data_IF_983541290343
#
_entry.id   IF_983541290343
#
_cell.length_a   1.000
_cell.length_b   1.000
_cell.length_c   1.000
_cell.angle_alpha   90.00
_cell.angle_beta   90.00
_cell.angle_gamma   90.00
#
_symmetry.space_group_name_H-M   'P 1'
#
loop_
_entity.id
_entity.type
_entity.pdbx_description
1 polymer ?
#
# COMPACT_ATOMS: atom_id res chain seq x y z
N UNK A 1 -10.15 18.55 -37.44
CA UNK A 1 -9.36 18.28 -37.39
C UNK A 1 -9.08 16.95 -36.05
N UNK A 2 -9.42 16.20 -35.80
CA UNK A 2 -9.10 14.98 -34.96
C UNK A 2 -7.92 15.09 -34.57
N UNK A 3 -7.32 15.38 -33.30
CA UNK A 3 -5.57 15.09 -32.56
C UNK A 3 -6.05 13.78 -31.59
N UNK A 4 -5.22 12.88 -33.00
CA UNK A 4 -4.94 11.29 -31.92
C UNK A 4 -3.89 11.20 -30.75
N UNK A 5 -4.13 11.12 -29.58
CA UNK A 5 -3.28 11.11 -28.61
C UNK A 5 -2.99 10.05 -28.79
N UNK A 6 -1.26 9.80 -28.35
CA UNK A 6 -0.86 8.40 -28.44
C UNK A 6 -0.15 7.90 -27.49
N UNK A 7 -1.17 7.08 -26.74
CA UNK A 7 -0.47 6.48 -25.52
C UNK A 7 0.96 6.01 -25.81
N UNK A 8 1.98 6.01 -25.16
CA UNK A 8 3.27 5.53 -24.93
C UNK A 8 3.42 4.24 -24.35
N UNK A 9 2.94 3.02 -24.23
CA UNK A 9 3.42 2.00 -23.55
C UNK A 9 4.96 1.68 -23.54
N UNK A 10 5.74 2.12 -23.05
CA UNK A 10 7.07 1.60 -22.65
C UNK A 10 7.11 0.13 -21.97
N UNK A 11 7.23 -0.77 -22.71
CA UNK A 11 7.52 -2.23 -22.39
C UNK A 11 8.81 -2.18 -22.62
N UNK A 12 9.74 -2.31 -20.90
CA UNK A 12 10.95 -2.39 -20.80
C UNK A 12 11.37 -4.61 -20.73
N UNK A 13 11.87 -4.77 -22.46
CA UNK A 13 12.43 -5.67 -22.45
C UNK A 13 13.17 -6.30 -21.31
N UNK A 14 14.13 -7.30 -20.42
CA UNK A 14 15.05 -7.61 -20.16
C UNK A 14 15.51 -8.72 -21.07
N UNK A 15 15.90 -8.60 -21.32
CA UNK A 15 17.27 -9.85 -21.97
C UNK A 15 17.89 -10.56 -20.64
N UNK A 16 17.55 -11.83 -21.05
CA UNK A 16 18.32 -12.82 -19.63
C UNK A 16 20.12 -13.52 -20.24
N UNK A 17 20.45 -13.41 -19.46
CA UNK A 17 21.84 -14.05 -19.40
C UNK A 17 21.84 -15.39 -18.86
N UNK A 18 21.82 -16.39 -19.66
CA UNK A 18 22.15 -17.63 -18.76
C UNK A 18 23.79 -17.89 -18.31
N UNK A 19 23.99 -18.46 -17.12
CA UNK A 19 25.51 -18.70 -16.93
C UNK A 19 25.07 -20.39 -16.59
N UNK A 20 26.10 -21.07 -17.61
CA UNK A 20 25.91 -22.44 -17.21
C UNK A 20 26.80 -23.03 -15.74
N UNK A 21 26.74 -24.12 -15.39
CA UNK A 21 26.54 -25.25 -14.92
C UNK A 21 28.05 -25.47 -14.55
N UNK A 22 28.34 -25.68 -13.03
CA UNK A 22 30.13 -26.83 -12.99
C UNK A 22 29.27 -28.12 -11.87
N UNK A 23 29.17 -29.44 -12.32
CA UNK A 23 29.13 -30.33 -11.35
C UNK A 23 29.88 -30.55 -10.30
N UNK A 24 29.44 -30.78 -9.61
CA UNK A 24 30.71 -31.96 -8.55
C UNK A 24 29.53 -32.87 -7.38
N UNK A 25 30.06 -34.34 -7.79
CA UNK A 25 29.85 -35.12 -7.13
C UNK A 25 30.78 -35.58 -5.73
N UNK A 26 29.61 -36.11 -4.94
CA UNK A 26 30.52 -36.18 -3.77
C UNK A 26 28.80 -36.93 -2.73
N UNK A 27 29.42 -38.17 -2.54
CA UNK A 27 29.60 -39.06 -1.86
C UNK A 27 27.77 -39.51 -1.09
N UNK A 28 27.30 -40.45 -0.92
CA UNK A 28 26.33 -40.98 -0.02
C UNK A 28 26.79 -40.99 1.56
N UNK A 29 25.61 -40.72 2.37
CA UNK A 29 24.87 -40.87 3.29
C UNK A 29 23.93 -41.61 3.50
N UNK A 30 23.44 -42.47 4.03
CA UNK A 30 21.75 -43.25 4.12
C UNK A 30 21.39 -42.67 5.65
N UNK A 31 19.93 -41.99 5.09
CA UNK A 31 19.21 -41.75 5.90
C UNK A 31 18.69 -42.53 7.21
N UNK A 32 18.76 -42.76 8.86
CA UNK A 32 18.11 -43.94 9.46
C UNK A 32 16.73 -43.24 10.08
N UNK A 33 15.68 -44.11 9.67
CA UNK A 33 13.81 -44.41 9.38
C UNK A 33 13.36 -43.58 11.15
N UNK A 34 12.74 -42.82 10.73
CA UNK A 34 11.56 -42.58 11.96
C UNK A 34 12.04 -41.63 12.68
N UNK A 35 11.68 -40.27 12.54
CA UNK A 35 11.20 -39.69 13.57
C UNK A 35 10.07 -38.36 13.10
N UNK A 36 8.76 -38.69 13.30
CA UNK A 36 7.32 -38.20 12.91
C UNK A 36 7.35 -36.56 13.02
N UNK A 37 7.29 -35.61 12.25
CA UNK A 37 7.15 -34.62 12.85
C UNK A 37 6.10 -33.58 13.43
N UNK A 38 6.46 -33.40 14.83
CA UNK A 38 5.38 -32.44 15.35
C UNK A 38 5.01 -31.55 15.03
N UNK A 39 3.06 -31.19 14.97
CA UNK A 39 2.60 -29.99 14.46
C UNK A 39 3.31 -28.86 14.72
N UNK A 40 3.77 -28.47 13.75
CA UNK A 40 4.55 -26.90 13.92
C UNK A 40 2.99 -26.31 14.30
N UNK A 41 2.49 -25.09 15.21
CA UNK A 41 1.84 -24.36 15.74
C UNK A 41 2.51 -23.06 14.75
N UNK A 42 1.61 -22.27 14.03
CA UNK A 42 2.03 -21.07 13.37
C UNK A 42 2.11 -20.34 14.65
N UNK A 43 3.47 -19.84 14.58
CA UNK A 43 3.85 -18.50 15.93
C UNK A 43 2.65 -17.50 15.16
N UNK A 44 2.23 -16.97 16.43
CA UNK A 44 1.37 -15.65 16.15
C UNK A 44 2.65 -14.65 15.21
N UNK A 45 1.69 -14.37 14.75
CA UNK A 45 2.14 -13.12 13.95
C UNK A 45 2.72 -11.71 14.41
N UNK A 46 4.57 -11.68 14.37
CA UNK A 46 4.61 -10.82 15.36
C UNK A 46 3.74 -9.19 15.11
N UNK A 47 3.19 -8.63 16.19
CA UNK A 47 2.76 -7.61 16.49
C UNK A 47 3.41 -6.07 15.43
N UNK A 48 2.89 -6.04 14.81
CA UNK A 48 3.69 -4.83 13.93
C UNK A 48 4.26 -3.82 14.71
N UNK A 49 5.69 -3.42 14.93
CA UNK A 49 6.53 -2.37 16.24
C UNK A 49 5.88 -1.27 15.86
N UNK A 50 5.16 -0.72 16.67
CA UNK A 50 4.61 1.16 16.89
C UNK A 50 5.81 1.79 16.63
N UNK A 51 6.24 2.61 15.71
CA UNK A 51 7.12 3.51 15.39
C UNK A 51 7.14 5.07 16.45
N UNK A 52 7.66 5.09 17.62
CA UNK A 52 8.28 6.46 18.46
C UNK A 52 7.11 7.98 17.87
N UNK A 53 6.31 8.11 17.90
CA UNK A 53 6.18 9.14 17.31
C UNK A 53 4.47 8.85 16.40
N UNK A 54 3.99 8.14 16.93
CA UNK A 54 2.11 7.73 16.76
C UNK A 54 1.38 8.67 16.34
N UNK A 55 0.70 9.19 15.37
CA UNK A 55 -0.19 10.00 15.01
C UNK A 55 -1.47 9.39 15.47
N UNK A 56 -2.75 10.17 14.92
CA UNK A 56 -3.64 9.37 14.92
C UNK A 56 -4.37 8.40 13.85
N UNK A 57 -4.95 7.07 14.40
CA UNK A 57 -4.73 6.38 13.77
C UNK A 57 -6.43 6.33 12.74
N UNK A 58 -6.19 5.31 11.32
CA UNK A 58 -7.56 6.13 10.23
C UNK A 58 -7.59 4.21 10.47
N UNK A 59 -8.49 4.43 10.60
CA UNK A 59 -9.76 3.04 10.66
C UNK A 59 -10.73 2.58 9.19
N UNK A 60 -10.09 1.42 8.63
CA UNK A 60 -10.95 1.46 7.21
C UNK A 60 -11.34 0.22 7.19
N UNK A 61 -12.98 0.36 7.17
CA UNK A 61 -13.75 -0.73 7.43
C UNK A 61 -13.98 -1.13 5.93
N UNK A 62 -14.26 -2.42 5.63
CA UNK A 62 -14.61 -3.23 4.35
C UNK A 62 -15.11 -4.08 4.40
N UNK A 63 -15.62 -4.79 3.50
CA UNK A 63 -16.42 -6.23 3.30
C UNK A 63 -15.71 -7.20 3.86
N UNK A 64 -14.54 -6.86 3.48
CA UNK A 64 -13.43 -8.39 3.98
C UNK A 64 -13.10 -8.07 5.27
N UNK A 65 -13.48 -7.19 6.40
CA UNK A 65 -12.93 -6.54 7.61
C UNK A 65 -12.33 -5.58 7.55
N UNK A 66 -11.87 -4.98 8.69
CA UNK A 66 -10.85 -3.62 9.01
C UNK A 66 -9.67 -3.60 9.37
N UNK A 67 -9.51 -2.27 9.05
CA UNK A 67 -7.81 -2.91 8.95
C UNK A 67 -7.26 -0.74 9.31
N UNK A 68 -5.84 -1.34 10.23
CA UNK A 68 -5.85 0.15 11.15
C UNK A 68 -4.25 0.69 10.69
N UNK A 69 -4.47 1.89 10.40
CA UNK A 69 -3.12 3.05 9.86
C UNK A 69 -3.03 4.31 10.98
N UNK A 70 -1.58 4.09 11.39
CA UNK A 70 -1.09 4.51 12.18
C UNK A 70 -0.36 5.91 11.60
N UNK A 71 -0.53 7.21 11.56
CA UNK A 71 -0.26 8.06 10.64
C UNK A 71 0.88 8.47 11.65
N UNK A 72 2.00 9.68 10.96
CA UNK A 72 3.31 10.37 10.62
C UNK A 72 3.29 11.91 10.49
N UNK A 73 2.62 12.23 11.42
CA UNK A 73 2.50 14.10 11.29
C UNK A 73 4.07 14.50 11.80
N UNK A 74 4.47 14.12 12.39
CA UNK A 74 6.06 14.67 12.60
C UNK A 74 6.63 14.21 11.14
N UNK A 75 7.29 13.43 10.29
CA UNK A 75 7.45 13.23 9.05
C UNK A 75 6.50 13.56 8.23
N UNK A 76 5.09 13.61 7.28
CA UNK A 76 4.48 14.08 7.12
C UNK A 76 3.17 15.11 7.06
N UNK A 77 3.36 16.24 7.55
CA UNK A 77 2.73 16.69 8.74
C UNK A 77 1.29 17.34 7.70
N UNK A 78 1.37 17.94 6.72
CA UNK A 78 0.72 18.41 5.64
C UNK A 78 0.19 16.97 4.68
N UNK A 79 0.47 16.02 4.10
CA UNK A 79 -0.09 14.65 4.16
C UNK A 79 -1.00 14.12 4.80
N UNK A 80 -0.78 14.27 6.25
CA UNK A 80 -1.42 13.71 7.07
C UNK A 80 -2.60 14.26 7.72
N UNK A 81 -1.94 15.80 7.66
CA UNK A 81 -3.19 16.57 7.82
C UNK A 81 -5.00 16.34 6.63
N UNK A 82 -4.04 16.68 5.74
CA UNK A 82 -4.76 16.19 4.56
C UNK A 82 -5.75 14.86 4.43
N UNK A 83 -4.59 13.66 4.85
CA UNK A 83 -5.85 12.83 4.65
C UNK A 83 -6.73 12.54 6.13
N UNK A 84 -6.29 12.72 6.83
CA UNK A 84 -7.28 13.29 8.15
C UNK A 84 -8.52 14.23 8.26
N UNK A 85 -8.63 15.49 7.19
CA UNK A 85 -9.46 16.15 6.74
C UNK A 85 -10.47 15.51 5.61
N UNK A 86 -9.59 14.54 5.06
CA UNK A 86 -10.69 13.58 4.44
C UNK A 86 -11.33 12.81 4.56
N UNK A 87 -10.94 11.86 5.72
CA UNK A 87 -11.78 11.33 6.79
C UNK A 87 -12.58 11.45 7.12
N UNK A 88 -12.97 12.65 7.84
CA UNK A 88 -13.34 13.70 8.81
C UNK A 88 -14.84 13.84 7.92
N UNK A 89 -14.72 14.38 6.56
CA UNK A 89 -15.69 14.32 5.81
C UNK A 89 -15.99 13.22 4.63
N UNK A 90 -16.07 12.21 5.46
CA UNK A 90 -16.50 11.02 4.67
C UNK A 90 -16.18 10.23 3.76
N UNK A 91 -14.85 11.28 3.38
CA UNK A 91 -14.33 11.34 1.52
C UNK A 91 -14.00 9.59 0.95
N UNK A 92 -13.86 8.62 1.74
CA UNK A 92 -13.50 7.42 1.27
C UNK A 92 -14.30 6.34 1.34
N UNK A 93 -15.74 7.06 1.95
CA UNK A 93 -16.37 5.99 2.01
C UNK A 93 -17.23 5.78 1.04
N UNK A 94 -17.64 4.68 0.71
CA UNK A 94 -18.04 3.84 -0.37
C UNK A 94 -17.50 4.17 -2.07
N UNK A 95 -15.54 4.39 -1.75
CA UNK A 95 -14.83 4.25 -2.45
C UNK A 95 -14.74 2.71 -2.96
N UNK A 96 -14.07 2.66 -3.86
CA UNK A 96 -13.24 1.08 -4.34
C UNK A 96 -12.27 0.72 -4.16
N UNK A 97 -11.88 -0.19 -3.94
CA UNK A 97 -10.03 -0.61 -4.74
C UNK A 97 -10.22 -0.38 -6.08
N UNK A 98 -9.13 0.34 -7.00
CA UNK A 98 -8.85 0.85 -8.43
C UNK A 98 -7.69 -0.25 -9.07
N UNK A 99 -7.15 -0.08 -7.64
CA UNK A 99 -5.78 -0.46 -8.59
C UNK A 99 -5.17 -1.92 -7.28
N UNK A 100 -4.69 -3.38 -7.62
CA UNK A 100 -4.54 -4.21 -7.06
C UNK A 100 -2.86 -5.08 -7.92
N UNK A 101 -2.13 -5.08 -6.85
CA UNK A 101 -1.36 -5.43 -8.00
C UNK A 101 -0.25 -6.45 -6.83
N UNK A 102 -0.68 -7.96 -7.19
CA UNK A 102 0.42 -9.16 -5.84
C UNK A 102 1.74 -8.56 -5.76
N UNK A 103 1.76 -8.65 -4.74
CA UNK A 103 3.57 -8.40 -4.19
C UNK A 103 3.94 -6.73 -4.48
N UNK A 104 3.12 -5.91 -4.67
CA UNK A 104 3.57 -4.62 -4.94
C UNK A 104 2.66 -3.69 -4.11
N UNK A 105 1.63 -3.53 -4.34
CA UNK A 105 0.73 -2.05 -3.99
C UNK A 105 -1.09 -2.74 -3.94
N UNK A 106 -1.71 -1.95 -3.07
CA UNK A 106 -3.34 -1.75 -2.89
C UNK A 106 -3.63 -0.18 -2.76
N UNK A 107 -4.02 0.28 -4.09
CA UNK A 107 -4.87 1.55 -3.88
C UNK A 107 -6.04 2.30 -4.16
N UNK A 108 -6.29 2.89 -3.30
CA UNK A 108 -7.68 3.58 -3.55
C UNK A 108 -7.56 5.11 -3.01
N UNK A 109 -8.73 5.42 -3.38
CA UNK A 109 -8.47 7.08 -2.85
C UNK A 109 -9.52 7.81 -4.38
N UNK A 110 -9.89 7.45 -5.10
CA UNK A 110 -10.33 7.76 -6.53
C UNK A 110 -11.83 8.21 -6.32
N UNK A 111 -12.53 9.38 -5.90
CA UNK A 111 -13.81 9.21 -5.80
C UNK A 111 -14.71 9.05 -7.31
N UNK A 112 -14.33 8.54 -8.45
CA UNK A 112 -15.14 8.07 -9.65
C UNK A 112 -14.95 6.89 -9.48
N UNK A 113 -14.71 5.61 -8.49
CA UNK A 113 -14.67 4.83 -7.86
C UNK A 113 -16.10 3.95 -7.67
N UNK A 114 -16.82 5.10 -6.93
CA UNK A 114 -18.52 5.18 -6.39
C UNK A 114 -19.23 4.97 -7.64
N UNK A 115 -18.66 5.42 -9.38
CA UNK A 115 -19.45 5.04 -10.25
C UNK A 115 -18.96 3.88 -11.06
N UNK A 116 -19.46 2.54 -11.36
CA UNK A 116 -19.26 1.46 -12.34
C UNK A 116 -18.91 1.67 -13.24
N UNK A 117 -19.62 2.52 -14.24
CA UNK A 117 -20.13 2.77 -15.42
C UNK A 117 -18.16 3.79 -16.56
N UNK A 118 -17.96 4.67 -14.98
CA UNK A 118 -16.51 5.20 -14.88
C UNK A 118 -15.27 4.38 -14.68
N UNK A 119 -15.27 3.43 -15.11
CA UNK A 119 -14.34 2.04 -14.95
C UNK A 119 -12.86 2.88 -15.52
N UNK A 120 -12.86 3.15 -16.73
CA UNK A 120 -12.16 2.75 -17.69
C UNK A 120 -11.26 4.91 -17.19
N UNK A 121 -11.85 5.02 -16.18
CA UNK A 121 -11.38 6.24 -15.65
C UNK A 121 -10.38 6.47 -14.18
N UNK A 122 -10.81 5.14 -13.37
CA UNK A 122 -10.69 4.77 -11.86
C UNK A 122 -8.78 4.81 -12.26
N UNK A 123 -8.40 5.56 -11.46
CA UNK A 123 -6.92 6.15 -10.79
C UNK A 123 -7.08 7.94 -11.38
N UNK A 124 -7.51 7.84 -12.17
CA UNK A 124 -7.22 9.27 -12.59
C UNK A 124 -7.93 10.70 -11.69
N UNK A 125 -8.52 10.83 -11.15
CA UNK A 125 -9.64 11.37 -10.15
C UNK A 125 -8.75 11.35 -8.67
N UNK A 126 -9.37 12.97 -8.41
CA UNK A 126 -8.80 13.01 -6.64
C UNK A 126 -10.29 13.86 -5.53
N UNK A 127 -9.99 14.41 -4.50
CA UNK A 127 -10.62 15.48 -3.81
C UNK A 127 -10.37 16.49 -4.26
N UNK A 128 -10.01 17.09 -5.66
CA UNK A 128 -9.89 18.07 -5.94
C UNK A 128 -8.96 19.10 -5.47
N UNK A 129 -8.54 19.00 -4.55
CA UNK A 129 -6.96 19.62 -3.71
C UNK A 129 -5.94 18.67 -3.45
N UNK A 130 -4.98 19.41 -4.20
CA UNK A 130 -3.62 18.80 -3.97
C UNK A 130 -3.14 19.28 -2.51
N UNK A 131 -2.22 17.93 -2.34
CA UNK A 131 -1.78 18.35 -1.13
C UNK A 131 -0.79 19.86 -0.93
N UNK A 132 0.01 20.14 -2.01
CA UNK A 132 0.48 21.27 -2.60
C UNK A 132 2.12 21.19 -2.01
N UNK A 133 2.72 20.03 -1.42
CA UNK A 133 4.03 20.04 -0.96
C UNK A 133 4.63 18.22 -1.35
N UNK A 134 5.85 18.39 -1.48
CA UNK A 134 6.46 17.02 -1.08
C UNK A 134 7.32 16.48 0.26
N UNK A 135 7.09 15.83 1.07
CA UNK A 135 7.18 15.31 2.35
C UNK A 135 7.96 13.97 2.35
N UNK A 136 8.60 13.74 0.77
CA UNK A 136 9.31 12.26 0.97
C UNK A 136 10.58 12.54 1.57
N UNK A 137 10.80 11.56 2.60
CA UNK A 137 11.63 11.28 3.67
C UNK A 137 12.51 10.65 3.67
N UNK A 138 13.81 10.33 3.39
CA UNK A 138 14.74 9.35 3.97
C UNK A 138 14.52 8.54 5.14
N UNK A 139 14.02 8.88 6.00
CA UNK A 139 13.49 8.18 7.76
C UNK A 139 12.82 7.05 7.60
N UNK A 140 11.33 7.46 6.23
CA UNK A 140 10.36 5.79 5.65
C UNK A 140 10.32 5.27 4.68
N UNK A 141 10.76 4.12 4.63
CA UNK A 141 11.02 3.04 3.52
C UNK A 141 9.88 2.55 3.16
N UNK A 142 9.35 2.33 2.25
CA UNK A 142 8.34 1.16 1.65
C UNK A 142 8.52 0.01 2.17
N UNK A 143 8.56 0.12 3.36
CA UNK A 143 8.24 -1.79 4.06
C UNK A 143 7.16 -2.35 3.73
N UNK A 144 6.75 -3.80 3.79
CA UNK A 144 5.19 -4.29 4.08
C UNK A 144 4.80 -3.33 4.85
N UNK A 145 3.58 -3.36 4.51
CA UNK A 145 2.35 -2.13 5.42
C UNK A 145 2.27 -1.17 5.33
N UNK A 146 3.70 -0.33 4.77
CA UNK A 146 4.09 1.30 4.15
C UNK A 146 2.65 1.73 3.81
N UNK A 147 2.31 3.09 3.92
CA UNK A 147 1.22 3.78 3.49
C UNK A 147 1.68 5.33 2.99
N UNK A 148 1.29 4.99 1.42
CA UNK A 148 2.20 6.44 1.17
C UNK A 148 1.56 7.16 0.04
N UNK A 149 0.98 8.58 -0.13
CA UNK A 149 0.35 9.16 -1.03
C UNK A 149 0.73 9.09 -2.13
N UNK A 150 -0.40 8.78 -3.10
CA UNK A 150 0.02 8.37 -4.85
C UNK A 150 -0.03 9.62 -5.56
N UNK A 151 0.69 9.80 -6.70
CA UNK A 151 0.59 10.69 -7.58
C UNK A 151 1.48 10.69 -9.33
N UNK A 152 1.11 11.33 -9.81
CA UNK A 152 1.78 10.98 -11.53
C UNK A 152 2.74 12.64 -11.39
N UNK A 153 3.73 12.39 -11.99
CA UNK A 153 4.67 13.24 -12.18
C UNK A 153 5.42 14.24 -10.99
N UNK A 154 4.24 15.25 -10.59
CA UNK A 154 4.36 15.71 -9.57
C UNK A 154 3.99 15.73 -7.90
N UNK A 155 5.04 15.50 -7.64
CA UNK A 155 4.54 14.95 -6.09
C UNK A 155 4.07 15.94 -5.23
N UNK A 156 3.70 17.48 -5.59
CA UNK A 156 2.78 18.25 -4.90
C UNK A 156 1.59 17.99 -5.38
N UNK A 157 1.36 17.58 -6.54
CA UNK A 157 -0.13 17.02 -6.98
C UNK A 157 -1.22 16.08 -6.59
N UNK A 158 -0.08 15.20 -5.50
CA UNK A 158 -0.38 14.16 -4.61
C UNK A 158 -1.34 15.21 -4.03
N UNK A 159 -2.96 13.81 -3.99
CA UNK A 159 -4.46 14.13 -3.26
C UNK A 159 -4.89 13.51 -2.86
N UNK A 160 -6.15 12.67 -3.10
CA UNK A 160 -6.84 11.71 -1.75
C UNK A 160 -6.40 10.59 -2.09
N UNK A 161 -5.46 9.88 -3.73
CA UNK A 161 -5.42 8.59 -3.59
C UNK A 161 -4.09 8.16 -2.52
N UNK A 162 -4.40 6.93 -2.07
CA UNK A 162 -3.53 6.27 -1.11
C UNK A 162 -3.01 4.69 -1.37
N UNK A 163 -2.06 4.29 -1.49
CA UNK A 163 -1.63 3.13 -1.34
C UNK A 163 -1.03 2.36 0.05
N UNK A 164 -1.22 1.09 -0.21
CA UNK A 164 -0.21 0.17 1.02
C UNK A 164 0.60 -0.63 0.50
N UNK A 165 1.79 -0.75 0.48
CA UNK A 165 2.44 -1.98 0.09
C UNK A 165 2.30 -3.18 0.68
N UNK A 166 2.09 -4.15 -0.10
CA UNK A 166 2.18 -5.66 0.35
C UNK A 166 2.92 -6.63 0.69
N UNK A 167 4.45 -5.85 -0.27
CA UNK A 167 5.96 -6.32 0.10
C UNK A 167 6.74 -5.52 -0.06
N UNK A 168 8.37 -5.70 0.16
CA UNK A 168 8.82 -4.22 0.29
C UNK A 168 9.26 -3.72 -0.88
N UNK A 169 9.31 -2.32 -1.29
CA UNK A 169 9.43 -1.61 -2.38
C UNK A 169 10.82 -0.46 -2.33
N UNK A 170 11.53 -0.93 -2.01
CA UNK A 170 13.03 -0.19 -2.21
C UNK A 170 13.16 0.97 -3.64
N UNK A 171 12.25 0.88 -4.32
CA UNK A 171 12.46 1.19 -5.59
C UNK A 171 11.65 2.69 -5.59
N UNK A 172 10.11 2.91 -4.87
CA UNK A 172 9.98 3.79 -4.35
C UNK A 172 10.20 4.85 -3.17
N UNK A 173 11.00 4.53 -2.84
CA UNK A 173 11.90 5.09 -1.80
C UNK A 173 12.23 6.69 -2.03
N UNK A 174 12.21 7.82 -1.69
CA UNK A 174 12.84 9.01 -2.08
C UNK A 174 11.46 9.06 -3.24
N UNK A 175 10.68 8.42 -4.01
CA UNK A 175 9.83 8.89 -4.53
C UNK A 175 8.73 9.51 -4.30
N UNK A 176 8.19 8.97 -3.31
CA UNK A 176 6.51 8.77 -2.87
C UNK A 176 6.84 9.35 -1.22
N UNK A 177 5.90 9.97 -0.77
CA UNK A 177 5.61 10.43 0.40
C UNK A 177 4.52 9.23 1.21
N UNK A 178 5.81 8.53 2.30
CA UNK A 178 5.29 7.47 3.16
C UNK A 178 4.92 8.73 4.40
N UNK A 179 3.41 8.22 4.84
CA UNK A 179 3.17 8.82 5.93
C UNK A 179 2.39 8.09 6.67
N UNK A 180 2.29 6.97 7.11
CA UNK A 180 1.79 5.91 7.84
C UNK A 180 2.19 4.47 7.78
N UNK A 181 1.40 3.69 8.36
CA UNK A 181 1.94 2.10 8.72
C UNK A 181 0.67 1.59 9.08
N UNK A 182 0.25 0.32 8.75
CA UNK A 182 -0.74 -0.71 8.95
C UNK A 182 -0.67 -1.38 9.96
N UNK A 183 -0.99 -1.00 11.39
CA UNK A 183 -0.76 -1.09 12.24
C UNK A 183 -1.30 -2.90 13.01
N UNK A 184 -3.15 -2.82 12.45
CA UNK A 184 -3.63 -4.05 12.20
C UNK A 184 -4.36 -4.09 11.23
N UNK A 185 -4.63 -5.67 10.66
CA UNK A 185 -5.56 -5.78 9.79
C UNK A 185 -4.64 -5.92 8.02
N UNK A 186 -3.68 -6.10 8.56
CA UNK A 186 -2.18 -6.50 7.24
C UNK A 186 -2.74 -7.71 6.59
N UNK A 187 -3.47 -8.99 6.84
CA UNK A 187 -4.54 -10.00 6.38
C UNK A 187 -5.36 -9.15 5.79
N UNK A 188 -5.91 -8.22 6.01
CA UNK A 188 -7.42 -7.72 5.48
C UNK A 188 -7.08 -7.02 4.07
N UNK A 189 -5.54 -6.41 4.25
CA UNK A 189 -5.19 -5.77 2.99
C UNK A 189 -4.58 -6.43 2.48
N UNK A 190 -4.26 -7.94 2.84
CA UNK A 190 -4.04 -8.70 1.70
C UNK A 190 -4.98 -8.93 0.60
N UNK A 191 -5.81 -9.57 1.40
CA UNK A 191 -7.43 -10.17 0.73
C UNK A 191 -7.75 -9.19 -0.27
N UNK A 192 -7.59 -7.69 0.08
CA UNK A 192 -8.64 -6.79 -0.89
C UNK A 192 -8.23 -6.83 -2.37
N UNK A 193 -9.43 -6.98 -3.38
CA UNK A 193 -9.07 -6.71 -4.85
C UNK A 193 -9.76 -5.82 -5.54
N UNK A 194 -9.23 -5.21 -6.27
CA UNK A 194 -10.40 -4.20 -7.36
C UNK A 194 -11.70 -4.16 -7.38
N UNK A 195 -12.69 -3.14 -6.94
CA UNK A 195 -14.35 -3.52 -6.69
C UNK A 195 -14.21 -3.49 -5.44
N UNK A 196 -13.70 -3.98 -4.55
CA UNK A 196 -13.76 -3.75 -2.83
C UNK A 196 -14.04 -2.50 -2.46
N UNK A 197 -15.07 -2.60 -1.65
CA UNK A 197 -15.64 -1.17 -1.52
C UNK A 197 -14.71 -1.01 0.58
N UNK A 198 -14.57 0.13 0.64
CA UNK A 198 -13.96 0.61 1.21
C UNK A 198 -15.71 1.30 2.08
N UNK A 199 -16.16 0.53 3.09
CA UNK A 199 -17.37 0.94 3.92
C UNK A 199 -17.36 2.51 4.90
N UNK A 200 -16.14 2.56 5.07
CA UNK A 200 -16.04 3.79 6.43
C UNK A 200 -14.74 3.87 6.26
N UNK A 201 -13.91 5.21 6.91
CA UNK A 201 -13.38 5.49 7.22
C UNK A 201 -13.34 6.12 8.41
N UNK A 202 -12.94 6.22 9.53
CA UNK A 202 -12.60 6.77 11.04
C UNK A 202 -11.38 6.81 11.34
N UNK A 203 -11.29 8.41 12.37
CA UNK A 203 -10.25 8.75 12.98
C UNK A 203 -10.54 7.65 14.55
N UNK A 204 -9.44 6.96 14.80
CA UNK A 204 -9.28 7.27 16.31
C UNK A 204 -8.04 8.12 17.00
N UNK A 205 -8.34 8.86 18.30
CA UNK A 205 -7.55 8.79 18.62
C UNK A 205 -5.77 8.10 18.82
N UNK A 206 -4.64 8.72 19.30
CA UNK A 206 -3.49 7.78 19.74
C UNK A 206 -3.96 7.21 20.60
N UNK A 207 -3.09 5.93 20.90
CA UNK A 207 -3.52 5.17 21.83
C UNK A 207 -3.24 5.62 23.15
N UNK A 208 -3.83 5.12 24.22
CA UNK A 208 -3.52 5.41 25.53
C UNK A 208 -2.26 5.51 25.32
N UNK A 209 -1.39 6.01 26.52
CA UNK A 209 -0.23 5.78 27.08
C UNK A 209 -0.12 4.91 28.40
#
# INVERSE_FOLDING_TARGET
>A
MKRVIAIVSAVVLFVGAAVETASAQGAGTKPAPGAKPAPTTPAPAAAPRRSPGAGPIIVFETMKGSFEIETYPNEAPKTVEHVLALVKRNFYNGLRIHRYEPNFVVQWGDPQTRDMTKRDLWGTGGSGKAIGVSEVSPKRTHVTGAVAAAYAGDPRAADSQIYVVLSPQPQLNRGYTVFGQVIAGLDVVNKLRVTDVIRRATIKGPPAK
#
